data_IF_300187362038
#
_entry.id   IF_300187362038
#
_cell.length_a   1.000
_cell.length_b   1.000
_cell.length_c   1.000
_cell.angle_alpha   90.00
_cell.angle_beta   90.00
_cell.angle_gamma   90.00
#
_symmetry.space_group_name_H-M   'P 1'
#
loop_
_entity.id
_entity.type
_entity.pdbx_description
1 polymer ?
#
# COMPACT_ATOMS: atom_id res chain seq x y z
N UNK A 1 10.11 -37.23 9.49
CA UNK A 1 9.45 -36.07 9.21
C UNK A 1 8.10 -36.63 8.12
N UNK A 2 7.04 -36.02 8.47
CA UNK A 2 5.95 -36.46 7.49
C UNK A 2 5.71 -34.70 6.84
N UNK A 3 5.55 -34.57 5.40
CA UNK A 3 5.55 -33.26 4.61
C UNK A 3 4.21 -32.56 5.19
N UNK A 4 3.24 -33.14 6.29
CA UNK A 4 2.47 -31.92 6.82
C UNK A 4 2.91 -31.17 7.62
N UNK A 5 3.93 -31.80 8.11
CA UNK A 5 4.22 -30.83 9.38
C UNK A 5 5.52 -29.67 8.74
N UNK A 6 5.94 -29.65 7.67
CA UNK A 6 6.82 -29.15 6.62
C UNK A 6 6.31 -27.77 6.21
N UNK A 7 5.00 -28.15 5.93
CA UNK A 7 4.09 -26.77 5.28
C UNK A 7 3.54 -26.14 6.49
N UNK A 8 3.06 -27.05 7.48
CA UNK A 8 2.38 -26.10 9.02
C UNK A 8 3.81 -25.11 9.56
N UNK A 9 5.28 -26.02 9.51
CA UNK A 9 6.45 -24.99 9.90
C UNK A 9 6.94 -24.12 9.22
N UNK A 10 6.87 -24.34 8.22
CA UNK A 10 7.63 -23.46 7.13
C UNK A 10 6.56 -22.37 6.28
N UNK A 11 4.86 -22.65 5.99
CA UNK A 11 4.10 -22.47 5.83
C UNK A 11 3.87 -20.55 5.94
N UNK A 12 3.47 -20.64 7.49
CA UNK A 12 3.46 -18.93 8.28
C UNK A 12 4.42 -18.31 8.04
N UNK A 13 5.76 -18.71 8.12
CA UNK A 13 7.12 -17.90 7.85
C UNK A 13 7.13 -17.15 6.70
N UNK A 14 7.02 -18.05 5.42
CA UNK A 14 6.84 -17.70 4.31
C UNK A 14 5.51 -16.97 3.77
N UNK A 15 4.55 -16.91 4.63
CA UNK A 15 3.66 -16.26 4.10
C UNK A 15 3.75 -14.90 4.86
N UNK A 16 4.50 -14.74 5.81
CA UNK A 16 5.00 -13.48 6.94
C UNK A 16 5.99 -13.27 6.10
N UNK A 17 6.79 -13.33 5.08
CA UNK A 17 8.00 -12.78 4.28
C UNK A 17 7.67 -12.36 2.96
N UNK A 18 6.75 -13.30 2.23
CA UNK A 18 5.86 -13.28 1.19
C UNK A 18 4.79 -12.36 0.90
N UNK A 19 4.11 -12.15 2.34
CA UNK A 19 3.02 -10.72 2.01
C UNK A 19 3.82 -9.09 2.44
N UNK A 20 5.11 -9.34 3.11
CA UNK A 20 5.99 -8.21 3.13
C UNK A 20 6.43 -7.70 1.37
N UNK A 21 6.78 -8.54 0.74
CA UNK A 21 7.36 -8.34 -0.63
C UNK A 21 6.12 -8.00 -1.32
N UNK A 22 5.26 -9.09 -1.20
CA UNK A 22 4.16 -8.85 -2.79
C UNK A 22 2.98 -9.68 -2.21
N UNK A 23 2.06 -9.03 -1.26
CA UNK A 23 0.81 -8.89 -0.37
C UNK A 23 -0.16 -9.98 -1.32
N UNK A 24 -0.67 -9.78 -2.43
CA UNK A 24 -1.85 -9.97 -2.81
C UNK A 24 -1.35 -12.08 -3.53
N UNK A 25 -0.40 -12.36 -3.86
CA UNK A 25 -0.14 -13.60 -4.74
C UNK A 25 0.63 -14.10 -3.42
N UNK A 26 0.74 -13.98 -2.24
CA UNK A 26 0.92 -15.29 -1.31
C UNK A 26 -0.26 -14.92 -0.77
N UNK A 27 -1.23 -14.23 -0.22
CA UNK A 27 -2.42 -14.17 0.47
C UNK A 27 -3.45 -15.54 -0.44
N UNK A 28 -3.07 -15.28 -1.57
CA UNK A 28 -3.84 -16.27 -2.54
C UNK A 28 -3.24 -17.86 -2.30
N UNK A 29 -1.98 -17.92 -2.51
CA UNK A 29 -1.81 -19.30 -2.11
C UNK A 29 -1.74 -19.98 -0.94
N UNK A 30 -1.44 -18.92 0.04
CA UNK A 30 -2.49 -19.44 1.21
C UNK A 30 -3.48 -19.43 1.78
N UNK A 31 -4.44 -18.75 1.17
CA UNK A 31 -5.65 -19.41 1.05
C UNK A 31 -5.85 -20.54 0.17
N UNK A 32 -5.50 -20.83 -0.93
CA UNK A 32 -6.03 -22.27 -1.50
C UNK A 32 -5.30 -23.56 -0.59
N UNK A 33 -3.65 -23.79 0.18
CA UNK A 33 -3.71 -24.23 1.26
C UNK A 33 -3.73 -24.19 2.24
N UNK A 34 -5.00 -23.36 2.81
CA UNK A 34 -5.61 -23.30 4.02
C UNK A 34 -7.31 -24.02 3.48
N UNK A 35 -7.29 -24.39 2.62
CA UNK A 35 -8.37 -24.98 2.48
C UNK A 35 -8.29 -26.15 2.15
N UNK A 36 -7.32 -26.47 2.11
CA UNK A 36 -6.99 -28.05 1.99
C UNK A 36 -6.41 -28.51 3.46
N UNK A 37 -6.67 -27.96 4.24
CA UNK A 37 -6.83 -28.42 5.79
C UNK A 37 -4.89 -28.14 5.90
N UNK A 38 -4.30 -27.91 5.39
CA UNK A 38 -2.83 -27.91 5.84
C UNK A 38 -2.73 -26.46 6.73
N UNK A 39 -3.28 -25.40 6.06
CA UNK A 39 -2.82 -24.30 7.03
C UNK A 39 -3.95 -23.84 7.24
N UNK A 40 -4.52 -23.01 9.22
CA UNK A 40 -5.59 -23.05 9.56
C UNK A 40 -5.98 -21.24 9.14
N UNK A 41 -7.08 -21.45 8.44
CA UNK A 41 -7.42 -20.13 7.80
C UNK A 41 -7.44 -18.75 8.39
N UNK A 42 -7.47 -18.82 10.20
CA UNK A 42 -7.56 -17.67 10.86
C UNK A 42 -6.02 -17.39 11.07
N UNK A 43 -5.24 -18.17 11.66
CA UNK A 43 -3.75 -17.92 11.15
C UNK A 43 -3.32 -17.22 10.19
N UNK A 44 -3.53 -17.73 8.89
CA UNK A 44 -3.31 -17.56 7.92
C UNK A 44 -3.78 -15.44 7.72
N UNK A 45 -4.79 -15.44 7.69
CA UNK A 45 -5.43 -13.74 7.87
C UNK A 45 -4.25 -12.97 8.72
N UNK A 46 -4.08 -13.34 10.38
CA UNK A 46 -3.62 -12.60 11.46
C UNK A 46 -1.73 -12.88 10.64
N UNK A 47 -1.63 -13.29 9.91
CA UNK A 47 0.30 -13.76 9.03
C UNK A 47 -0.02 -12.71 8.36
N UNK A 48 -1.15 -12.62 7.59
CA UNK A 48 -0.62 -12.30 6.95
C UNK A 48 -0.87 -10.40 6.72
N UNK A 49 -2.47 -10.09 7.67
CA UNK A 49 -2.48 -8.70 8.00
C UNK A 49 -1.60 -8.00 8.70
N UNK A 50 -0.79 -8.89 9.64
CA UNK A 50 0.48 -8.19 10.33
C UNK A 50 2.00 -7.91 9.12
N UNK A 51 2.30 -9.65 8.36
CA UNK A 51 3.22 -8.97 7.39
C UNK A 51 3.05 -7.88 6.50
N UNK A 52 1.65 -7.64 6.35
CA UNK A 52 1.44 -6.44 5.39
C UNK A 52 1.74 -5.11 6.33
N UNK A 53 1.09 -5.32 7.23
CA UNK A 53 1.64 -3.97 8.18
C UNK A 53 2.60 -3.52 8.65
N UNK A 54 3.55 -4.85 8.75
CA UNK A 54 5.14 -4.31 8.59
C UNK A 54 5.52 -4.53 7.79
N UNK A 55 5.44 -4.74 6.38
CA UNK A 55 5.93 -4.26 5.11
C UNK A 55 5.45 -2.69 5.16
N UNK A 56 4.20 -2.56 5.20
CA UNK A 56 3.71 -0.61 4.39
C UNK A 56 5.26 0.07 5.84
N UNK A 57 5.18 -0.45 6.75
CA UNK A 57 5.98 0.53 8.14
C UNK A 57 7.27 0.61 7.95
N UNK A 58 7.58 -0.65 7.06
CA UNK A 58 9.38 -0.77 6.57
C UNK A 58 9.63 -0.26 5.68
N UNK A 59 9.02 -0.09 4.54
CA UNK A 59 8.83 0.74 3.46
C UNK A 59 9.33 2.18 3.62
N UNK A 60 7.84 2.57 4.41
CA UNK A 60 7.27 3.57 4.53
C UNK A 60 9.00 4.57 5.65
N UNK A 61 9.67 3.42 6.37
CA UNK A 61 10.77 3.92 7.20
C UNK A 61 11.93 4.05 6.44
N UNK A 62 11.77 3.13 5.33
CA UNK A 62 12.64 2.97 4.37
C UNK A 62 13.09 4.13 3.05
N UNK A 63 11.81 4.33 2.96
CA UNK A 63 11.39 5.43 2.35
C UNK A 63 11.80 7.34 2.68
N UNK A 64 11.43 7.47 4.18
CA UNK A 64 11.62 8.40 5.08
C UNK A 64 13.30 8.49 5.62
N UNK A 65 13.75 7.75 5.65
CA UNK A 65 15.10 7.99 6.19
C UNK A 65 16.12 7.87 5.27
N UNK A 66 16.33 6.54 4.04
CA UNK A 66 17.55 6.87 2.61
C UNK A 66 16.17 7.16 1.92
N UNK A 67 15.42 8.06 1.61
CA UNK A 67 14.89 8.71 0.24
C UNK A 67 15.78 10.08 0.11
N UNK A 68 16.09 10.74 1.63
CA UNK A 68 16.05 12.32 0.95
C UNK A 68 17.58 11.80 0.31
N UNK A 69 18.46 11.03 0.56
CA UNK A 69 20.38 10.61 0.39
C UNK A 69 20.11 9.58 -0.29
N UNK A 70 18.76 8.82 -0.86
CA UNK A 70 19.02 8.76 -2.31
C UNK A 70 18.46 9.13 -3.69
N UNK A 71 17.79 10.11 -3.29
CA UNK A 71 17.24 11.21 -4.16
C UNK A 71 18.55 12.31 -4.47
N UNK A 72 19.31 12.54 -3.84
CA UNK A 72 20.59 13.52 -4.22
C UNK A 72 21.69 12.17 -4.85
N UNK A 73 21.65 11.50 -4.99
CA UNK A 73 22.31 10.06 -5.39
C UNK A 73 22.01 9.92 -6.79
N UNK A 74 20.63 10.40 -7.01
CA UNK A 74 20.06 10.02 -8.62
C UNK A 74 19.02 11.16 -9.03
N UNK A 75 19.82 12.51 -9.57
CA UNK A 75 19.18 14.04 -9.85
C UNK A 75 18.23 13.54 -11.20
N UNK A 76 18.03 12.65 -12.09
CA UNK A 76 17.30 11.79 -13.29
C UNK A 76 15.88 11.68 -12.33
N UNK A 77 15.55 11.17 -10.81
CA UNK A 77 13.96 10.54 -10.60
C UNK A 77 13.81 12.24 -9.69
N UNK A 78 14.60 13.17 -9.42
CA UNK A 78 13.77 14.60 -9.35
C UNK A 78 13.45 15.22 -10.01
N UNK A 79 13.91 15.04 -11.22
CA UNK A 79 13.17 15.99 -12.80
C UNK A 79 11.98 15.49 -13.18
N UNK A 80 11.90 13.97 -12.64
CA UNK A 80 10.71 13.12 -12.68
C UNK A 80 9.72 13.63 -11.83
N UNK A 81 10.10 13.79 -10.48
CA UNK A 81 9.01 14.08 -9.62
C UNK A 81 8.61 15.81 -9.54
N UNK A 82 8.89 16.81 -10.30
CA UNK A 82 9.03 17.66 -10.52
C UNK A 82 8.52 18.20 -11.29
N UNK A 83 7.75 17.05 -12.37
CA UNK A 83 6.88 17.25 -13.84
C UNK A 83 4.89 17.19 -13.36
N UNK A 84 4.71 16.09 -12.17
CA UNK A 84 3.49 16.21 -12.18
C UNK A 84 3.10 17.61 -11.49
N UNK A 85 4.31 18.46 -10.79
CA UNK A 85 3.50 19.45 -9.93
C UNK A 85 3.51 20.68 -11.08
N UNK A 86 4.52 20.54 -12.09
CA UNK A 86 4.95 22.07 -13.19
C UNK A 86 3.31 21.33 -13.98
N UNK A 87 3.09 20.37 -14.25
CA UNK A 87 1.61 19.73 -15.41
C UNK A 87 0.82 20.10 -14.10
N UNK A 88 0.59 19.82 -12.73
CA UNK A 88 -0.99 20.46 -12.08
C UNK A 88 -0.71 21.74 -12.25
N UNK A 89 0.01 22.61 -12.11
CA UNK A 89 0.75 24.10 -12.33
C UNK A 89 -0.26 24.28 -13.59
N UNK A 90 0.50 24.14 -15.14
CA UNK A 90 0.15 24.41 -16.29
C UNK A 90 -1.45 23.91 -16.32
N UNK A 91 -2.29 22.92 -16.12
CA UNK A 91 -3.32 22.16 -16.54
C UNK A 91 -4.19 22.90 -15.66
N UNK A 92 -4.88 24.04 -15.71
CA UNK A 92 -5.29 25.00 -14.84
C UNK A 92 -6.42 23.94 -14.38
N UNK A 93 -6.67 23.27 -12.86
CA UNK A 93 -7.93 22.60 -12.41
C UNK A 93 -8.36 23.75 -11.47
N UNK A 94 -8.97 24.83 -12.29
CA UNK A 94 -10.26 25.57 -12.22
C UNK A 94 -11.57 24.50 -12.06
N UNK A 95 -11.38 24.21 -10.37
CA UNK A 95 -12.68 23.38 -10.30
C UNK A 95 -12.13 22.81 -9.15
N UNK A 96 -12.52 23.01 -7.70
CA UNK A 96 -14.03 23.89 -7.11
C UNK A 96 -13.49 24.54 -5.54
N UNK A 97 -12.78 25.29 -5.61
CA UNK A 97 -12.59 26.25 -4.27
C UNK A 97 -13.66 26.80 -3.90
N UNK A 98 -14.37 25.69 -2.34
CA UNK A 98 -15.43 25.43 -1.53
C UNK A 98 -15.98 27.11 -1.61
N UNK A 99 -14.71 27.82 -1.69
CA UNK A 99 -15.09 29.08 -1.09
C UNK A 99 -16.41 30.33 -2.13
N UNK A 100 -16.88 29.46 -3.15
CA UNK A 100 -17.94 29.93 -4.23
C UNK A 100 -19.37 29.19 -3.91
N UNK A 101 -19.29 28.35 -3.34
CA UNK A 101 -20.78 27.96 -2.83
C UNK A 101 -21.35 28.31 -1.84
N UNK A 102 -20.46 28.84 -0.81
CA UNK A 102 -21.01 30.10 0.39
C UNK A 102 -21.73 31.41 -0.18
N UNK A 103 -21.46 31.88 -1.19
CA UNK A 103 -22.09 33.18 -1.53
C UNK A 103 -23.23 32.52 -2.81
N UNK A 104 -23.46 31.60 -2.93
CA UNK A 104 -24.73 31.22 -4.36
C UNK A 104 -25.80 31.20 -3.58
N UNK A 105 -25.74 30.29 -2.18
CA UNK A 105 -26.89 30.14 -1.53
C UNK A 105 -28.20 31.43 -0.94
N UNK A 106 -27.25 32.70 -1.34
CA UNK A 106 -28.55 33.88 -0.98
C UNK A 106 -29.86 34.15 -1.75
N UNK A 107 -29.46 33.52 -3.24
CA UNK A 107 -30.88 33.56 -3.92
C UNK A 107 -31.97 32.65 -4.17
N UNK A 108 -32.03 31.86 -3.49
CA UNK A 108 -33.25 30.67 -3.69
C UNK A 108 -33.93 30.89 -2.30
N UNK A 109 -34.22 32.23 -1.70
CA UNK A 109 -34.87 31.75 -0.69
C UNK A 109 -36.09 33.50 -0.75
N UNK A 110 -36.32 33.48 -1.76
CA UNK A 110 -37.74 34.51 -2.36
C UNK A 110 -38.58 34.55 -3.52
N UNK A 111 -38.61 32.88 -3.69
CA UNK A 111 -39.71 33.10 -4.81
C UNK A 111 -40.13 31.82 -3.70
#
# INVERSE_FOLDING_TARGET
MSPESLIQTYGYPILFIGTILEGESFVLVAGSLAQNNYLELRWVILTAFSGSFVGDQFFFFLGRYRGVPFLEKYPSWKEKSAKPEAFWRNTGSSRLSDSDLCTGFGAYRRL
#
